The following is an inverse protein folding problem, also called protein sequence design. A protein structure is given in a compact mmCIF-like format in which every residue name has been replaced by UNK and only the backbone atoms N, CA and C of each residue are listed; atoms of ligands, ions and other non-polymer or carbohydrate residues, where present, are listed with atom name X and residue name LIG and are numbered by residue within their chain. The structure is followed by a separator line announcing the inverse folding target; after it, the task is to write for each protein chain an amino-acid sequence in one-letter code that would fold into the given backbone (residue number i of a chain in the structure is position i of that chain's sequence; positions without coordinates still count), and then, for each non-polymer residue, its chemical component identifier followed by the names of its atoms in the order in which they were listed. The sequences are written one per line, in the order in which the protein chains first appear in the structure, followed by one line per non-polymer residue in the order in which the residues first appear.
data_IF_218539021138
#
_entry.id   IF_218539021138
#
_cell.length_a   1.000
_cell.length_b   1.000
_cell.length_c   1.000
_cell.angle_alpha   90.00
_cell.angle_beta   90.00
_cell.angle_gamma   90.00
#
_symmetry.space_group_name_H-M   'P 1'
#
loop_
_entity.id
_entity.type
_entity.pdbx_description
1 polymer ?
#
# COMPACT_ATOMS: atom_id res chain seq x y z
N UNK A 1 -6.98 24.51 9.84
CA UNK A 1 -7.87 23.27 10.20
C UNK A 1 -7.47 21.92 9.64
N UNK A 2 -7.40 20.89 10.25
CA UNK A 2 -6.93 19.54 10.12
C UNK A 2 -7.74 19.32 8.79
N UNK A 3 -7.07 18.32 8.07
CA UNK A 3 -8.07 17.45 7.02
C UNK A 3 -8.91 16.41 7.75
N UNK A 4 -10.17 16.38 7.49
CA UNK A 4 -11.28 15.42 8.25
C UNK A 4 -11.45 14.02 7.29
N UNK A 5 -11.26 13.28 7.78
CA UNK A 5 -10.97 11.84 6.87
C UNK A 5 -11.99 10.70 7.60
N UNK A 6 -13.09 9.95 6.85
CA UNK A 6 -12.99 8.72 7.31
C UNK A 6 -12.58 7.89 6.85
N UNK A 7 -12.57 6.38 7.30
CA UNK A 7 -11.83 5.04 7.34
C UNK A 7 -12.88 4.32 6.81
N UNK A 8 -13.40 3.63 5.66
CA UNK A 8 -14.33 2.74 5.51
C UNK A 8 -13.41 1.60 5.12
N UNK A 9 -13.67 0.32 6.05
CA UNK A 9 -13.41 -0.60 5.89
C UNK A 9 -12.21 -0.34 7.20
N UNK A 10 -12.43 -1.41 8.58
CA UNK A 10 -11.58 -1.22 9.43
C UNK A 10 -10.59 -2.60 10.00
N UNK A 11 -10.08 -2.84 8.29
CA UNK A 11 -9.21 -4.08 8.30
C UNK A 11 -7.98 -3.96 8.94
N UNK A 12 -6.57 -5.02 8.38
CA UNK A 12 -5.35 -4.37 8.68
C UNK A 12 -4.80 -3.34 8.30
N UNK A 13 -5.35 -2.56 6.92
CA UNK A 13 -4.65 -1.40 6.10
C UNK A 13 -5.51 -0.13 6.78
N UNK A 14 -6.90 0.02 7.23
CA UNK A 14 -7.56 0.74 8.01
C UNK A 14 -7.07 0.85 9.35
N UNK A 15 -7.01 -0.19 9.69
CA UNK A 15 -6.61 0.14 11.72
C UNK A 15 -5.17 0.85 11.69
N UNK A 16 -3.60 0.20 10.49
CA UNK A 16 -2.25 0.68 10.81
C UNK A 16 -2.53 2.34 10.63
N UNK A 17 -3.56 2.47 9.24
CA UNK A 17 -3.75 3.80 8.70
C UNK A 17 -4.25 4.71 9.70
N UNK A 18 -5.55 4.08 10.62
CA UNK A 18 -5.77 4.49 12.08
C UNK A 18 -4.40 4.82 13.18
N UNK A 19 -3.61 4.13 13.31
CA UNK A 19 -2.69 3.81 14.18
C UNK A 19 -1.80 5.20 14.18
N UNK A 20 -1.25 5.21 12.71
CA UNK A 20 -0.30 6.00 12.37
C UNK A 20 -0.78 7.48 12.77
N UNK A 21 -2.33 8.08 12.31
CA UNK A 21 -3.09 9.07 12.56
C UNK A 21 -3.53 9.29 13.82
N UNK A 22 -3.39 8.73 14.70
CA UNK A 22 -3.15 9.20 15.91
C UNK A 22 -3.34 10.54 16.63
N UNK A 23 -2.03 10.58 16.28
CA UNK A 23 -1.66 12.16 16.69
C UNK A 23 -1.23 13.03 15.68
N UNK A 24 -1.21 12.20 14.08
CA UNK A 24 -1.42 12.81 13.37
C UNK A 24 -1.40 15.05 13.19
N UNK A 25 -0.33 16.22 12.74
CA UNK A 25 -0.49 17.25 12.97
C UNK A 25 -1.29 17.93 11.65
N UNK A 26 -2.17 17.23 11.01
CA UNK A 26 -2.95 18.07 9.96
C UNK A 26 -3.31 17.24 9.08
N UNK A 27 -3.78 15.92 9.82
CA UNK A 27 -5.11 14.99 9.26
C UNK A 27 -5.63 14.53 10.85
N UNK A 28 -6.83 14.44 11.00
CA UNK A 28 -7.97 13.60 11.96
C UNK A 28 -9.17 12.91 11.33
N UNK A 29 -8.55 11.68 11.87
CA UNK A 29 -9.67 10.48 11.72
C UNK A 29 -11.37 10.87 12.53
N UNK A 30 -12.11 11.61 11.89
CA UNK A 30 -13.47 11.63 12.38
C UNK A 30 -14.60 10.29 12.56
N UNK A 31 -14.38 9.35 11.32
CA UNK A 31 -15.35 8.25 11.64
C UNK A 31 -14.41 7.56 10.85
N UNK A 32 -14.70 5.81 11.25
CA UNK A 32 -14.45 4.69 11.07
C UNK A 32 -15.59 4.10 10.67
N UNK A 33 -16.14 3.48 9.36
CA UNK A 33 -17.45 2.43 9.20
C UNK A 33 -16.24 0.84 8.88
N UNK A 34 -16.94 -0.11 9.63
CA UNK A 34 -17.00 -1.24 9.49
C UNK A 34 -18.16 -2.74 9.75
N UNK A 35 -18.38 -3.34 9.17
CA UNK A 35 -19.25 -4.55 9.15
C UNK A 35 -19.04 -5.19 10.45
N UNK A 36 -17.65 -5.20 11.08
CA UNK A 36 -17.35 -5.97 12.13
C UNK A 36 -18.02 -5.26 13.65
N UNK A 37 -17.77 -6.25 14.49
CA UNK A 37 -18.20 -5.57 16.07
C UNK A 37 -17.57 -4.43 16.51
N UNK A 38 -17.90 -3.32 16.90
CA UNK A 38 -17.33 -2.09 17.45
C UNK A 38 -16.35 -2.41 18.59
N UNK A 39 -17.06 -3.15 19.77
CA UNK A 39 -16.02 -3.53 20.65
C UNK A 39 -14.61 -4.85 20.68
N UNK A 40 -14.85 -5.72 19.32
CA UNK A 40 -13.53 -6.40 18.63
C UNK A 40 -12.72 -5.31 18.14
N UNK A 41 -13.59 -4.39 17.45
CA UNK A 41 -12.77 -3.31 16.42
C UNK A 41 -11.22 -2.44 17.46
N UNK A 42 -12.51 -2.15 19.00
CA UNK A 42 -11.38 -1.37 19.87
C UNK A 42 -10.31 -2.36 20.10
N UNK A 43 -10.36 -3.59 20.54
CA UNK A 43 -9.54 -4.67 21.15
C UNK A 43 -8.45 -4.63 20.05
N UNK A 44 -8.96 -5.10 18.63
CA UNK A 44 -8.05 -4.83 17.54
C UNK A 44 -6.80 -3.84 17.08
N UNK A 45 -7.45 -2.50 17.69
CA UNK A 45 -6.79 -1.34 17.78
C UNK A 45 -5.57 -1.29 18.98
N UNK A 46 -6.51 -1.78 19.86
CA UNK A 46 -5.46 -1.85 21.02
C UNK A 46 -3.82 -3.17 21.05
N UNK A 47 -4.48 -4.25 20.44
CA UNK A 47 -3.12 -5.61 20.35
C UNK A 47 -3.56 -5.54 19.00
N UNK A 48 -2.19 -5.69 18.66
CA UNK A 48 -1.98 -5.97 17.20
C UNK A 48 -0.62 -7.28 17.07
N UNK A 49 -0.96 -8.32 16.88
CA UNK A 49 0.17 -9.51 16.32
C UNK A 49 0.97 -9.23 15.65
N UNK A 50 1.59 -8.12 15.14
CA UNK A 50 2.68 -7.90 14.12
C UNK A 50 3.58 -6.65 14.58
N UNK A 51 2.26 -5.57 14.87
CA UNK A 51 3.04 -4.10 15.17
C UNK A 51 2.83 -4.09 16.74
N UNK A 52 2.45 -5.11 17.97
CA UNK A 52 2.62 -4.77 18.62
C UNK A 52 1.56 -4.39 19.65
N UNK A 53 1.60 -4.28 21.05
CA UNK A 53 0.37 -3.30 21.54
C UNK A 53 0.57 -1.92 21.61
N UNK A 54 -0.50 -1.52 21.10
CA UNK A 54 -0.61 0.52 21.14
C UNK A 54 -0.53 1.00 22.61
N UNK A 55 0.36 1.85 22.93
CA UNK A 55 0.77 2.04 24.35
C UNK A 55 -0.07 3.50 25.00
N UNK A 56 -1.47 3.52 23.65
CA UNK A 56 -2.72 3.97 24.15
C UNK A 56 -3.68 3.89 25.14
N UNK A 57 -4.37 4.19 25.99
CA UNK A 57 -5.68 3.67 26.64
C UNK A 57 -6.50 3.32 25.01
N UNK A 58 -7.37 2.53 25.24
CA UNK A 58 -8.72 2.20 23.86
C UNK A 58 -9.72 1.50 24.96
N UNK A 59 -10.93 2.28 24.72
CA UNK A 59 -12.16 2.03 24.95
C UNK A 59 -13.14 2.00 23.70
N UNK A 60 -14.27 1.70 23.60
CA UNK A 60 -15.46 1.77 23.27
C UNK A 60 -16.52 2.15 23.89
N UNK A 61 -17.70 2.68 23.57
CA UNK A 61 -19.27 3.15 24.27
C UNK A 61 -20.17 3.20 22.93
N UNK A 62 -20.91 3.27 22.83
CA UNK A 62 -22.24 3.83 22.39
C UNK A 62 -22.23 4.43 20.65
N UNK A 63 -21.63 5.12 21.03
CA UNK A 63 -20.80 6.02 19.71
C UNK A 63 -19.61 5.65 19.05
N UNK A 64 -18.81 5.20 19.58
CA UNK A 64 -17.45 5.16 18.63
C UNK A 64 -16.61 4.24 19.65
N UNK A 65 -15.20 3.98 19.39
CA UNK A 65 -14.12 3.87 19.97
C UNK A 65 -13.25 5.13 20.62
N UNK A 66 -13.07 4.95 21.90
CA UNK A 66 -12.23 6.04 22.50
C UNK A 66 -10.44 5.54 22.27
N UNK A 67 -9.24 6.51 22.06
CA UNK A 67 -8.22 6.71 22.11
C UNK A 67 -7.37 7.56 23.37
N UNK A 68 -6.90 7.13 23.91
CA UNK A 68 -6.62 8.39 25.34
C UNK A 68 -7.95 9.52 25.70
N UNK A 69 -8.93 9.08 25.51
CA UNK A 69 -9.83 9.71 25.80
C UNK A 69 -10.44 10.58 24.93
N UNK A 70 -9.49 10.89 23.21
CA UNK A 70 -10.53 11.00 22.25
C UNK A 70 -11.23 10.01 21.68
N UNK A 71 -12.53 10.62 21.22
CA UNK A 71 -13.38 10.06 20.37
C UNK A 71 -13.26 10.17 19.14
N UNK A 72 -13.80 8.82 18.75
CA UNK A 72 -13.92 8.31 17.31
C UNK A 72 -15.16 7.62 16.94
N UNK A 73 -15.98 8.44 15.96
CA UNK A 73 -17.40 7.98 15.77
C UNK A 73 -16.89 6.42 14.85
N UNK A 74 -18.34 5.52 15.28
CA UNK A 74 -17.69 4.10 14.59
C UNK A 74 -19.22 3.87 14.17
N UNK A 75 -19.15 3.58 12.88
CA UNK A 75 -20.49 3.02 11.92
C UNK A 75 -20.48 1.73 11.81
N UNK A 76 -22.05 1.20 11.45
CA UNK A 76 -21.87 -0.53 11.50
C UNK A 76 -22.40 -0.55 10.01
N UNK A 77 -22.16 -0.04 8.84
CA UNK A 77 -22.87 -0.07 8.09
C UNK A 77 -22.36 -0.53 6.52
N UNK A 78 -23.37 -1.56 5.95
CA UNK A 78 -22.74 -2.18 5.08
C UNK A 78 -23.08 -1.56 3.52
N UNK A 79 -24.20 -0.91 3.39
CA UNK A 79 -24.45 -0.01 2.16
C UNK A 79 -23.79 1.51 2.16
N UNK A 80 -22.56 1.63 1.53
CA UNK A 80 -22.18 3.23 1.02
C UNK A 80 -23.25 4.56 1.34
N UNK A 81 -24.50 3.85 0.84
CA UNK A 81 -25.85 4.84 0.56
C UNK A 81 -26.48 5.14 1.74
N UNK A 82 -25.91 4.58 2.85
CA UNK A 82 -26.24 4.73 4.38
C UNK A 82 -25.13 6.08 4.84
N UNK A 83 -24.50 6.01 4.68
CA UNK A 83 -23.44 7.02 5.26
C UNK A 83 -23.73 8.44 4.80
N UNK A 84 -23.47 9.28 5.88
CA UNK A 84 -23.52 10.65 5.52
C UNK A 84 -22.24 11.40 6.01
N UNK A 85 -21.23 11.22 4.98
CA UNK A 85 -19.98 11.95 5.09
C UNK A 85 -20.53 13.48 5.34
N UNK A 86 -21.51 14.22 4.44
CA UNK A 86 -21.93 15.50 4.54
C UNK A 86 -22.07 15.99 5.88
N UNK A 87 -22.99 15.47 6.78
CA UNK A 87 -22.74 15.84 7.85
C UNK A 87 -21.86 15.75 8.55
N UNK A 88 -20.69 14.98 8.51
CA UNK A 88 -19.35 15.29 8.82
C UNK A 88 -18.61 16.14 8.93
N UNK A 89 -18.75 16.93 7.48
CA UNK A 89 -17.72 17.59 6.96
C UNK A 89 -16.69 16.68 6.15
N UNK A 90 -16.47 15.47 5.54
CA UNK A 90 -15.62 14.62 5.47
C UNK A 90 -15.21 15.10 4.30
N UNK A 91 -13.36 15.63 3.99
CA UNK A 91 -12.70 16.35 2.61
C UNK A 91 -12.53 14.82 2.20
N UNK A 92 -11.79 13.45 3.24
CA UNK A 92 -11.34 12.33 2.54
C UNK A 92 -11.88 11.23 3.25
N UNK A 93 -12.46 10.48 1.98
CA UNK A 93 -12.96 8.72 2.42
C UNK A 93 -11.35 7.85 1.79
N UNK A 94 -10.85 6.91 2.79
CA UNK A 94 -10.40 6.38 2.52
C UNK A 94 -11.02 4.70 2.21
N UNK A 95 -11.22 4.32 1.10
CA UNK A 95 -11.63 2.96 1.11
C UNK A 95 -10.69 1.68 1.07
N UNK A 96 -10.92 1.43 2.02
CA UNK A 96 -10.17 0.17 2.12
C UNK A 96 -10.64 -0.91 2.71
N UNK A 97 -11.93 -1.39 2.28
CA UNK A 97 -13.16 -3.00 2.02
C UNK A 97 -12.24 -3.73 1.61
N UNK A 98 -11.67 -3.42 0.39
CA UNK A 98 -11.20 -4.17 -0.54
C UNK A 98 -12.47 -4.86 -1.54
N UNK A 99 -13.55 -4.24 -1.31
CA UNK A 99 -15.04 -4.87 -1.89
C UNK A 99 -15.23 -3.52 -2.87
N UNK A 100 -15.64 -2.61 -2.85
CA UNK A 100 -15.65 -1.29 -3.43
C UNK A 100 -14.26 -1.03 -4.59
N UNK A 101 -14.82 -1.33 -5.83
CA UNK A 101 -13.03 -0.73 -6.71
C UNK A 101 -13.62 -0.39 -7.80
N UNK A 102 -14.88 -0.41 -8.19
CA UNK A 102 -15.98 0.33 -9.74
C UNK A 102 -15.83 1.94 -9.45
N UNK A 103 -15.69 2.66 -10.64
CA UNK A 103 -15.96 3.90 -10.24
C UNK A 103 -17.43 4.69 -9.27
N UNK A 104 -18.48 3.48 -9.88
CA UNK A 104 -19.55 3.81 -9.47
C UNK A 104 -19.89 3.54 -7.99
N UNK A 105 -19.22 2.36 -7.15
CA UNK A 105 -19.14 2.30 -5.82
C UNK A 105 -18.56 3.30 -4.91
N UNK A 106 -17.23 3.55 -5.64
CA UNK A 106 -16.45 4.57 -5.53
C UNK A 106 -17.03 6.03 -5.03
N UNK A 107 -17.61 6.23 -6.38
CA UNK A 107 -18.50 7.36 -6.13
C UNK A 107 -19.78 7.71 -5.46
N UNK A 108 -20.11 6.52 -4.80
CA UNK A 108 -21.52 6.55 -3.71
C UNK A 108 -20.75 7.26 -2.35
N UNK A 109 -19.31 7.51 -2.04
CA UNK A 109 -19.07 8.00 -0.81
C UNK A 109 -18.85 9.67 -1.50
N UNK A 110 -18.92 10.02 -2.88
CA UNK A 110 -18.78 11.32 -3.33
C UNK A 110 -20.65 11.87 -2.88
N UNK A 111 -21.26 11.26 -3.45
CA UNK A 111 -22.56 11.31 -3.70
C UNK A 111 -23.04 11.17 -1.88
N UNK A 112 -22.54 10.25 -0.76
CA UNK A 112 -22.51 10.83 0.58
C UNK A 112 -22.24 12.17 1.14
N UNK A 113 -21.16 12.64 0.29
CA UNK A 113 -20.98 13.90 0.55
C UNK A 113 -19.63 13.89 0.58
N UNK A 114 -18.65 13.42 0.68
CA UNK A 114 -16.77 13.53 0.69
C UNK A 114 -16.75 14.11 -0.54
N UNK A 115 -15.64 15.01 -0.32
CA UNK A 115 -15.20 15.73 -1.05
C UNK A 115 -14.18 14.96 -2.29
N UNK A 116 -13.35 13.76 -1.87
CA UNK A 116 -12.11 13.00 -2.53
C UNK A 116 -12.60 11.53 -1.84
N UNK A 117 -11.94 10.66 -2.72
CA UNK A 117 -12.03 9.10 -1.90
C UNK A 117 -10.20 8.60 -2.33
N UNK A 118 -9.72 8.18 -1.85
CA UNK A 118 -8.16 7.10 -1.55
C UNK A 118 -8.89 6.20 -1.75
N UNK A 119 -8.91 5.29 -3.13
CA UNK A 119 -9.03 3.82 -2.88
C UNK A 119 -7.90 3.00 -2.91
N UNK A 120 -7.65 2.42 -1.31
CA UNK A 120 -6.69 1.44 -1.14
C UNK A 120 -6.53 -0.04 -1.98
N UNK A 121 -6.57 0.23 -3.27
CA UNK A 121 -6.26 -0.95 -3.99
C UNK A 121 -5.88 -0.49 -5.22
N UNK A 122 -4.96 -1.33 -6.49
CA UNK A 122 -5.49 -0.93 -7.43
C UNK A 122 -6.66 -0.86 -8.19
N UNK A 123 -6.75 0.14 -9.20
CA UNK A 123 -8.44 0.81 -9.84
C UNK A 123 -8.05 -0.61 -11.26
N UNK A 124 -9.16 -1.30 -11.55
CA UNK A 124 -9.64 -1.63 -12.65
C UNK A 124 -9.65 -0.71 -13.71
N UNK A 125 -10.11 0.37 -13.76
CA UNK A 125 -10.72 1.20 -14.35
C UNK A 125 -10.02 2.58 -14.71
N UNK A 126 -9.77 2.61 -16.11
CA UNK A 126 -8.68 3.37 -16.58
C UNK A 126 -9.22 5.21 -16.33
N UNK A 127 -10.61 5.27 -15.86
CA UNK A 127 -10.99 6.83 -15.36
C UNK A 127 -10.46 7.27 -14.26
N UNK A 128 -10.25 6.14 -13.06
CA UNK A 128 -8.99 6.50 -11.77
C UNK A 128 -7.77 6.55 -12.06
N UNK A 129 -7.21 7.38 -11.81
CA UNK A 129 -5.72 7.69 -11.95
C UNK A 129 -5.22 7.25 -10.90
N UNK A 130 -4.09 6.03 -11.22
CA UNK A 130 -3.43 4.97 -10.58
C UNK A 130 -2.20 5.92 -9.98
N UNK A 131 -1.99 6.27 -8.77
CA UNK A 131 -0.87 7.23 -8.62
C UNK A 131 0.21 6.35 -7.35
N UNK A 132 1.66 6.66 -7.89
CA UNK A 132 3.05 6.21 -7.34
C UNK A 132 3.83 7.23 -6.35
N UNK A 133 3.64 7.71 -5.82
CA UNK A 133 4.28 8.76 -5.22
C UNK A 133 5.76 9.16 -5.48
N UNK A 134 6.21 10.00 -5.82
CA UNK A 134 7.94 9.89 -6.33
C UNK A 134 8.00 9.58 -8.02
N UNK A 135 7.22 8.52 -8.15
CA UNK A 135 6.95 8.33 -9.72
C UNK A 135 6.22 8.54 -10.90
N UNK A 136 4.72 8.80 -10.64
CA UNK A 136 4.19 9.18 -11.32
C UNK A 136 2.86 10.33 -10.99
N UNK A 137 2.96 10.97 -9.78
CA UNK A 137 1.88 12.15 -9.04
C UNK A 137 1.78 13.55 -9.81
N UNK A 138 2.88 13.73 -10.89
CA UNK A 138 3.05 14.79 -11.94
C UNK A 138 1.45 14.22 -12.69
N UNK A 139 1.07 13.19 -13.06
CA UNK A 139 -0.23 12.65 -13.31
C UNK A 139 -1.36 13.78 -12.68
N UNK A 140 -1.44 14.24 -11.69
CA UNK A 140 -2.76 14.71 -11.12
C UNK A 140 -2.58 15.68 -11.33
N UNK A 141 -4.01 16.38 -12.05
CA UNK A 141 -3.87 18.22 -12.15
C UNK A 141 -4.92 18.98 -10.88
N UNK A 142 -5.07 18.04 -9.95
CA UNK A 142 -5.84 18.34 -8.94
C UNK A 142 -7.27 18.54 -8.94
N UNK A 143 -8.03 18.34 -10.09
CA UNK A 143 -9.52 17.88 -10.05
C UNK A 143 -10.14 16.55 -9.60
N UNK A 144 -9.37 15.74 -9.86
CA UNK A 144 -9.71 14.12 -9.08
C UNK A 144 -9.81 14.32 -7.81
N UNK A 145 -11.41 13.86 -8.03
CA UNK A 145 -12.21 13.49 -6.65
C UNK A 145 -12.26 11.56 -5.98
N UNK A 146 -11.88 11.06 -7.52
CA UNK A 146 -11.32 9.31 -6.91
C UNK A 146 -9.93 9.34 -7.25
N UNK A 147 -8.72 8.72 -6.38
CA UNK A 147 -7.95 8.35 -6.64
C UNK A 147 -7.00 7.16 -6.10
N UNK A 148 -6.46 5.89 -6.48
CA UNK A 148 -6.02 5.32 -6.95
C UNK A 148 -4.28 4.74 -6.21
N UNK A 149 -4.19 4.46 -4.85
CA UNK A 149 -2.77 4.65 -4.05
C UNK A 149 -1.89 3.23 -4.76
N UNK A 150 -2.48 2.92 -6.06
CA UNK A 150 -1.94 1.38 -6.35
C UNK A 150 -1.85 0.19 -5.55
N UNK A 151 -1.55 -1.07 -5.28
CA UNK A 151 -1.01 -1.74 -4.04
C UNK A 151 0.52 -1.55 -3.32
N UNK A 152 0.78 -2.33 -2.29
CA UNK A 152 2.47 -2.39 -1.87
C UNK A 152 3.28 -2.97 -2.66
N UNK A 153 2.56 -3.82 -3.15
CA UNK A 153 3.97 -4.13 -4.34
C UNK A 153 4.35 -3.40 -5.50
N UNK A 154 2.97 -2.97 -6.13
CA UNK A 154 2.94 -2.02 -6.81
C UNK A 154 4.07 -0.40 -6.32
N UNK A 155 3.56 -0.13 -5.23
CA UNK A 155 4.76 1.23 -4.51
C UNK A 155 6.50 1.10 -4.34
N UNK A 156 6.18 -0.58 -4.31
CA UNK A 156 7.81 -0.94 -3.80
C UNK A 156 8.45 -0.96 -5.33
N UNK A 157 8.02 -1.60 -6.35
CA UNK A 157 8.54 -2.15 -7.58
C UNK A 157 9.07 -0.84 -8.45
N UNK A 158 7.90 0.27 -8.48
CA UNK A 158 7.80 1.33 -8.98
C UNK A 158 8.95 2.49 -8.93
N UNK A 159 9.53 2.88 -7.76
CA UNK A 159 10.54 3.43 -7.83
C UNK A 159 11.80 2.77 -7.63
N UNK A 160 11.98 1.02 -7.96
CA UNK A 160 13.02 0.47 -8.28
C UNK A 160 13.14 0.94 -10.18
N UNK A 161 11.74 0.34 -10.73
CA UNK A 161 11.52 0.94 -11.96
C UNK A 161 11.89 2.07 -12.43
N UNK A 162 11.63 3.30 -11.92
CA UNK A 162 12.14 4.38 -12.15
C UNK A 162 13.80 4.91 -11.79
N UNK A 163 14.02 4.20 -11.34
CA UNK A 163 15.78 4.20 -11.02
C UNK A 163 16.88 3.65 -12.11
N UNK A 164 16.15 2.52 -12.35
CA UNK A 164 16.91 1.35 -13.32
C UNK A 164 16.75 1.94 -14.75
N UNK A 165 15.17 2.52 -14.82
CA UNK A 165 15.43 2.82 -16.01
C UNK A 165 15.79 4.48 -16.61
N UNK A 166 16.12 5.73 -15.88
CA UNK A 166 16.82 6.35 -15.27
C UNK A 166 18.42 6.47 -15.74
N UNK A 167 18.81 5.57 -15.13
CA UNK A 167 20.18 5.46 -15.34
C UNK A 167 20.42 4.33 -16.66
N UNK A 168 19.67 3.72 -16.88
CA UNK A 168 20.43 2.93 -18.13
C UNK A 168 19.72 2.50 -19.23
N UNK A 169 18.13 2.88 -18.75
CA UNK A 169 17.12 2.46 -19.82
C UNK A 169 16.52 0.74 -19.60
N UNK A 170 15.40 0.49 -19.84
CA UNK A 170 14.98 -0.87 -19.91
C UNK A 170 14.53 -1.48 -21.30
N UNK A 171 14.23 -2.40 -21.51
CA UNK A 171 14.53 -3.45 -22.86
C UNK A 171 13.04 -4.15 -22.23
N UNK A 172 13.30 -5.10 -21.06
CA UNK A 172 11.95 -6.42 -20.57
C UNK A 172 12.52 -5.90 -19.29
N UNK A 173 11.27 -6.35 -18.30
CA UNK A 173 11.88 -6.53 -16.71
C UNK A 173 10.79 -8.47 -16.56
N UNK A 174 10.84 -8.51 -15.38
CA UNK A 174 10.45 -9.55 -15.22
C UNK A 174 10.10 -9.75 -13.23
N UNK A 175 8.86 -9.53 -12.85
CA UNK A 175 8.73 -9.17 -11.40
C UNK A 175 8.87 -10.41 -10.64
N UNK A 176 9.05 -10.58 -9.59
CA UNK A 176 8.74 -11.75 -8.78
C UNK A 176 8.95 -11.16 -7.03
N UNK A 177 7.30 -10.93 -6.45
CA UNK A 177 7.15 -10.66 -5.04
C UNK A 177 6.75 -11.58 -4.42
N UNK A 178 7.97 -12.12 -3.61
CA UNK A 178 7.99 -12.64 -2.79
C UNK A 178 7.34 -12.25 -1.26
N UNK A 179 5.84 -12.69 -1.04
CA UNK A 179 5.06 -11.55 -0.43
C UNK A 179 4.47 -12.51 1.23
N UNK A 180 4.24 -11.80 2.22
CA UNK A 180 3.68 -12.02 3.63
C UNK A 180 2.26 -12.41 2.93
N UNK A 181 1.80 -13.74 3.82
CA UNK A 181 0.41 -13.89 3.94
C UNK A 181 -0.69 -12.71 4.09
N UNK A 182 -1.88 -12.51 3.84
CA UNK A 182 -2.59 -11.75 3.53
C UNK A 182 -4.40 -12.55 4.01
N UNK A 183 -5.10 -11.59 4.58
CA UNK A 183 -6.35 -11.77 5.02
C UNK A 183 -7.25 -12.49 3.65
N UNK A 184 -7.01 -12.29 2.65
CA UNK A 184 -7.35 -13.54 1.41
C UNK A 184 -6.78 -14.34 1.44
N UNK A 185 -5.93 -15.14 2.25
CA UNK A 185 -5.63 -16.59 2.67
C UNK A 185 -6.11 -16.90 3.83
N UNK A 186 -6.10 -17.92 3.92
CA UNK A 186 -6.34 -19.18 5.23
C UNK A 186 -5.45 -20.00 5.75
N UNK A 187 -5.74 -19.93 7.16
CA UNK A 187 -4.94 -21.19 8.21
C UNK A 187 -4.77 -22.76 7.61
N UNK A 188 -6.02 -22.60 7.02
CA UNK A 188 -6.38 -24.18 6.71
C UNK A 188 -7.19 -23.80 5.32
N UNK A 189 -6.64 -25.09 4.44
CA UNK A 189 -7.49 -25.71 3.32
C UNK A 189 -9.05 -25.04 3.78
N UNK A 190 -9.25 -24.34 2.65
CA UNK A 190 -10.95 -23.83 2.31
C UNK A 190 -11.05 -22.97 0.94
N UNK A 191 -12.20 -23.15 0.32
CA UNK A 191 -12.66 -22.85 -0.83
C UNK A 191 -12.17 -21.43 -1.38
N UNK A 192 -11.15 -21.21 -2.32
CA UNK A 192 -11.06 -19.73 -3.04
C UNK A 192 -11.12 -20.29 -4.64
N UNK A 193 -11.33 -18.84 -5.30
CA UNK A 193 -11.27 -19.13 -6.74
C UNK A 193 -10.28 -19.59 -7.13
N UNK A 194 -9.02 -19.05 -6.68
CA UNK A 194 -7.34 -19.49 -7.04
C UNK A 194 -6.99 -20.68 -6.49
N UNK A 195 -7.09 -22.52 -6.76
CA UNK A 195 -7.15 -23.43 -5.66
C UNK A 195 -5.45 -23.31 -5.39
N UNK A 196 -4.20 -22.21 -5.66
CA UNK A 196 -3.55 -22.50 -4.64
C UNK A 196 -3.25 -21.69 -3.36
N UNK A 197 -4.10 -20.50 -3.28
CA UNK A 197 -4.33 -20.01 -2.49
C UNK A 197 -5.86 -20.10 -1.62
N UNK A 198 -6.39 -21.30 -1.89
CA UNK A 198 -6.96 -22.30 -0.97
C UNK A 198 -6.30 -23.17 -0.16
N UNK A 199 -5.10 -23.44 0.17
CA UNK A 199 -4.00 -23.79 0.76
C UNK A 199 -3.57 -23.42 1.76
N UNK A 200 -3.43 -23.94 3.69
CA UNK A 200 -2.61 -23.43 4.41
C UNK A 200 -1.90 -22.42 3.91
N UNK A 201 -2.06 -21.06 4.57
CA UNK A 201 -1.40 -20.20 3.89
C UNK A 201 0.25 -20.09 4.97
N UNK A 202 0.07 -20.60 6.40
CA UNK A 202 1.05 -20.58 7.41
C UNK A 202 2.68 -21.62 7.38
N UNK A 203 1.83 -22.58 6.02
CA UNK A 203 2.77 -23.83 6.14
C UNK A 203 2.81 -24.28 4.90
N UNK A 204 2.62 -22.73 3.82
CA UNK A 204 2.59 -23.30 2.03
C UNK A 204 3.71 -22.54 1.42
N UNK A 205 4.40 -22.39 0.55
CA UNK A 205 4.86 -21.13 -0.22
C UNK A 205 3.78 -21.42 -1.37
N UNK A 206 3.17 -20.47 -1.57
CA UNK A 206 1.99 -20.08 -2.96
C UNK A 206 2.09 -19.36 -3.99
N UNK A 207 2.98 -20.21 -4.93
CA UNK A 207 2.91 -19.02 -6.75
C UNK A 207 1.67 -19.06 -6.59
N UNK A 208 1.44 -17.87 -7.46
CA UNK A 208 0.35 -17.46 -7.66
C UNK A 208 0.56 -16.40 -8.40
N UNK A 209 -0.49 -15.85 -9.05
CA UNK A 209 -0.30 -14.11 -10.10
C UNK A 209 -0.59 -12.55 -9.38
N UNK A 210 -0.07 -12.11 -9.41
CA UNK A 210 0.04 -10.23 -9.12
C UNK A 210 -0.61 -9.60 -9.92
N UNK A 211 -1.06 -8.54 -9.70
CA UNK A 211 -1.65 -7.56 -10.22
C UNK A 211 -0.70 -6.34 -10.45
N UNK A 212 0.59 -6.42 -10.00
CA UNK A 212 1.37 -5.28 -9.86
C UNK A 212 1.98 -5.53 -11.30
N UNK A 213 2.39 -6.02 -11.90
CA UNK A 213 3.11 -6.11 -13.60
C UNK A 213 1.66 -4.89 -14.23
N UNK A 214 0.41 -5.53 -14.07
CA UNK A 214 -0.41 -4.96 -14.88
C UNK A 214 -0.55 -3.22 -14.53
N UNK A 215 -0.45 -3.23 -13.05
CA UNK A 215 -0.62 -2.31 -12.62
C UNK A 215 0.70 -1.19 -12.75
N UNK A 216 1.76 -1.64 -12.84
CA UNK A 216 3.15 -0.95 -13.46
C UNK A 216 2.98 -0.25 -14.93
N UNK A 217 2.22 -1.07 -15.57
CA UNK A 217 2.29 -0.70 -16.93
C UNK A 217 0.97 0.74 -17.34
N UNK A 218 0.26 0.88 -16.21
CA UNK A 218 -0.49 2.06 -15.86
C UNK A 218 0.31 2.80 -15.51
N UNK A 219 1.46 2.90 -14.91
CA UNK A 219 2.73 3.53 -14.01
C UNK A 219 3.56 4.18 -15.07
N UNK A 220 3.67 3.44 -15.98
CA UNK A 220 5.17 3.54 -16.82
C UNK A 220 4.08 2.59 -18.53
N UNK A 221 3.06 3.45 -19.31
CA UNK A 221 2.76 3.21 -20.14
C UNK A 221 3.66 2.59 -21.62
N UNK A 222 5.23 2.96 -21.69
CA UNK A 222 6.17 2.50 -22.53
C UNK A 222 6.63 1.47 -21.84
N UNK A 223 6.39 0.51 -20.92
CA UNK A 223 6.54 -0.77 -21.05
C UNK A 223 5.60 -2.05 -20.93
N UNK A 224 4.03 -1.58 -21.75
CA UNK A 224 3.37 -2.37 -22.28
C UNK A 224 3.85 -3.49 -22.63
N UNK A 225 3.45 -4.62 -22.56
CA UNK A 225 4.09 -5.83 -22.79
C UNK A 225 5.36 -5.84 -22.68
N UNK A 226 6.50 -5.34 -21.92
CA UNK A 226 7.73 -5.62 -21.59
C UNK A 226 7.73 -5.77 -20.35
N UNK A 227 6.69 -6.09 -19.31
CA UNK A 227 7.01 -6.33 -17.91
C UNK A 227 6.12 -7.56 -17.72
N UNK A 228 7.01 -8.23 -17.28
CA UNK A 228 5.74 -9.76 -16.98
C UNK A 228 6.20 -9.92 -15.23
N UNK A 229 5.32 -10.38 -14.72
CA UNK A 229 5.52 -11.13 -12.99
C UNK A 229 4.55 -12.41 -12.29
N UNK A 230 4.91 -12.46 -11.48
CA UNK A 230 4.12 -13.64 -10.38
C UNK A 230 4.62 -13.25 -8.83
N UNK A 231 3.79 -13.76 -8.43
CA UNK A 231 3.89 -13.67 -6.88
C UNK A 231 3.68 -14.74 -6.01
N UNK A 232 4.75 -14.95 -5.15
CA UNK A 232 5.12 -16.31 -4.40
C UNK A 232 4.56 -15.77 -2.76
N UNK A 233 3.87 -16.57 -2.45
CA UNK A 233 3.31 -16.42 -0.81
C UNK A 233 4.24 -17.00 -0.07
N UNK A 234 4.53 -16.16 1.06
CA UNK A 234 5.12 -17.07 1.81
C UNK A 234 4.67 -17.25 3.21
N UNK A 235 4.84 -18.28 4.62
CA UNK A 235 4.57 -18.39 5.36
C UNK A 235 5.01 -16.98 6.55
N UNK A 236 4.90 -15.63 6.17
CA UNK A 236 5.58 -14.65 7.16
C UNK A 236 4.45 -14.05 6.97
N UNK A 237 3.96 -12.99 8.42
CA UNK A 237 2.91 -12.34 8.63
C UNK A 237 3.04 -11.11 8.09
N UNK A 238 4.07 -10.59 8.23
CA UNK A 238 4.47 -9.04 6.95
C UNK A 238 5.57 -8.99 7.35
N UNK A 239 6.14 -8.07 6.49
CA UNK A 239 7.42 -8.32 5.50
C UNK A 239 7.72 -8.97 3.98
N UNK A 240 7.59 -8.08 3.63
CA UNK A 240 7.62 -8.46 1.74
C UNK A 240 9.12 -7.95 0.99
N UNK A 241 9.47 -8.76 0.03
CA UNK A 241 10.13 -8.35 -1.14
C UNK A 241 9.64 -8.50 -2.48
N UNK A 242 10.47 -8.02 -2.97
CA UNK A 242 10.22 -7.73 -4.82
C UNK A 242 11.71 -7.71 -5.15
N UNK A 243 12.05 -9.08 -5.86
CA UNK A 243 12.67 -9.38 -6.82
C UNK A 243 12.50 -8.76 -8.11
N UNK A 244 13.22 -8.22 -9.18
CA UNK A 244 13.06 -7.60 -10.61
C UNK A 244 14.50 -8.17 -11.00
N UNK A 245 14.28 -8.66 -11.94
CA UNK A 245 14.96 -8.94 -13.16
C UNK A 245 15.17 -7.98 -14.44
N UNK A 246 15.94 -7.03 -14.80
CA UNK A 246 15.90 -6.41 -16.27
C UNK A 246 16.93 -6.64 -17.17
N UNK A 247 16.48 -6.48 -18.33
CA UNK A 247 17.08 -6.44 -19.50
C UNK A 247 17.26 -5.03 -19.80
N UNK A 248 18.64 -4.61 -19.93
CA UNK A 248 18.72 -3.09 -19.83
C UNK A 248 19.22 -2.88 -20.86
N UNK A 249 19.37 -1.31 -21.96
CA UNK A 249 19.69 -1.21 -23.16
C UNK A 249 21.00 -0.50 -23.18
N UNK A 250 21.69 -0.17 -21.73
CA UNK A 250 23.26 -0.16 -21.76
C UNK A 250 23.58 -0.85 -20.43
N UNK A 251 24.71 -1.50 -20.50
CA UNK A 251 25.40 -2.41 -19.62
C UNK A 251 26.03 -1.26 -18.46
N UNK A 252 25.47 -1.65 -17.38
CA UNK A 252 26.02 -1.27 -15.96
C UNK A 252 26.84 -2.28 -15.03
N UNK A 253 27.48 -1.45 -13.97
CA UNK A 253 28.07 -2.27 -13.08
C UNK A 253 27.49 -2.07 -11.41
N UNK A 254 27.89 -3.21 -10.41
CA UNK A 254 27.37 -2.88 -9.27
C UNK A 254 26.77 -1.71 -8.59
N UNK A 255 28.64 -0.95 -9.23
CA UNK A 255 28.45 0.34 -8.38
C UNK A 255 27.54 1.50 -8.74
N UNK A 256 27.63 1.41 -10.25
CA UNK A 256 26.96 2.09 -10.79
C UNK A 256 25.05 2.20 -10.26
N UNK A 257 24.58 1.12 -9.84
CA UNK A 257 23.53 1.05 -9.59
C UNK A 257 23.58 1.43 -8.29
N UNK A 258 24.04 0.71 -7.39
CA UNK A 258 24.07 1.33 -5.93
C UNK A 258 23.74 2.68 -5.65
N UNK A 259 25.09 3.16 -6.32
CA UNK A 259 25.23 4.56 -6.01
C UNK A 259 24.16 5.28 -6.85
N UNK A 260 23.20 4.88 -7.68
CA UNK A 260 22.30 5.99 -8.36
C UNK A 260 20.96 5.22 -6.86
N UNK A 261 20.99 4.57 -6.42
CA UNK A 261 19.77 4.16 -5.74
C UNK A 261 20.15 4.73 -4.27
N UNK A 262 21.00 5.27 -4.24
CA UNK A 262 21.71 5.83 -2.55
C UNK A 262 21.15 7.41 -2.83
N UNK A 263 21.77 7.85 -4.27
CA UNK A 263 21.52 9.02 -4.57
C UNK A 263 20.28 9.25 -4.68
N UNK A 264 19.29 8.33 -5.35
CA UNK A 264 17.59 8.32 -5.38
C UNK A 264 16.99 9.03 -3.55
N UNK A 265 17.46 7.57 -2.63
CA UNK A 265 16.81 7.61 -1.65
C UNK A 265 17.46 9.10 -0.60
N UNK A 266 18.06 9.45 -1.23
CA UNK A 266 18.40 11.10 -0.26
C UNK A 266 17.85 12.27 -0.66
N UNK A 267 17.77 11.75 -1.75
CA UNK A 267 16.82 13.03 -2.68
C UNK A 267 15.84 12.95 -3.67
N UNK A 268 15.73 12.60 -4.40
CA UNK A 268 14.09 12.77 -5.37
C UNK A 268 13.57 11.70 -4.72
N UNK A 269 13.84 10.39 -4.18
CA UNK A 269 12.59 9.71 -3.53
C UNK A 269 12.94 9.22 -2.16
N UNK A 270 13.06 10.46 -1.27
CA UNK A 270 13.35 10.48 0.47
C UNK A 270 11.87 10.18 0.69
N UNK A 271 12.16 9.34 1.74
CA UNK A 271 10.76 9.29 2.55
C UNK A 271 9.77 8.02 1.66
N UNK A 272 10.45 7.75 0.60
CA UNK A 272 9.86 6.56 -0.45
C UNK A 272 10.74 5.29 -0.42
N UNK A 273 11.84 5.90 -1.15
CA UNK A 273 13.16 5.16 -0.74
C UNK A 273 13.87 4.80 0.04
N UNK A 274 14.35 3.50 0.34
CA UNK A 274 15.47 3.63 1.39
C UNK A 274 16.14 2.75 1.04
N UNK A 275 18.08 2.77 1.48
CA UNK A 275 18.84 2.28 1.14
C UNK A 275 19.55 1.08 2.44
N UNK A 276 20.00 0.20 1.83
CA UNK A 276 20.50 -0.55 2.85
C UNK A 276 21.72 -1.45 2.56
N UNK A 277 23.17 -1.22 3.64
CA UNK A 277 23.82 -2.05 3.19
C UNK A 277 24.10 -3.50 4.18
N UNK A 278 23.40 -3.51 5.13
CA UNK A 278 23.03 -4.68 5.86
C UNK A 278 22.42 -5.86 5.51
N UNK A 279 22.10 -6.86 5.97
CA UNK A 279 22.31 -8.19 5.50
C UNK A 279 20.60 -8.73 6.68
N UNK A 280 19.49 -7.52 5.93
CA UNK A 280 18.64 -7.72 6.96
C UNK A 280 17.38 -8.88 5.81
N UNK A 281 16.43 -9.20 7.22
CA UNK A 281 15.48 -10.36 6.79
C UNK A 281 13.86 -9.40 6.70
N UNK A 282 13.05 -10.47 6.40
CA UNK A 282 11.87 -9.65 7.00
C UNK A 282 11.67 -9.05 8.17
N UNK A 283 11.58 -9.80 9.03
CA UNK A 283 11.43 -8.76 10.44
C UNK A 283 12.27 -7.72 10.77
N UNK A 284 13.19 -7.43 10.05
CA UNK A 284 13.84 -6.44 9.86
C UNK A 284 13.26 -5.00 9.49
N UNK A 285 12.16 -5.29 8.57
CA UNK A 285 11.39 -4.00 7.51
C UNK A 285 10.13 -4.06 8.22
N UNK A 286 10.13 -4.75 9.70
CA UNK A 286 8.53 -4.25 9.85
C UNK A 286 8.14 -2.94 10.82
N UNK A 287 7.06 -2.20 10.33
CA UNK A 287 7.44 -0.54 10.58
C UNK A 287 8.03 0.37 9.92
N UNK A 288 8.82 0.09 9.14
CA UNK A 288 9.35 1.03 8.36
C UNK A 288 8.03 1.62 7.42
N UNK A 289 8.40 2.98 7.51
CA UNK A 289 7.41 3.50 6.71
C UNK A 289 7.84 4.25 5.33
N UNK A 290 9.07 3.69 4.68
CA UNK A 290 8.99 3.63 3.34
C UNK A 290 8.35 3.06 2.17
N UNK A 291 8.19 2.92 0.92
CA UNK A 291 7.47 1.87 0.27
C UNK A 291 8.58 0.87 -0.47
N UNK A 292 9.80 1.23 -0.22
CA UNK A 292 10.49 0.35 -1.01
C UNK A 292 11.83 0.35 0.17
N UNK A 293 12.99 -0.64 0.42
CA UNK A 293 13.98 -0.48 1.11
C UNK A 293 15.40 -1.08 0.10
N UNK A 294 15.77 -0.64 -0.64
CA UNK A 294 16.63 -1.40 -1.30
C UNK A 294 17.91 -1.87 -0.95
N UNK A 295 17.91 -3.29 -1.20
CA UNK A 295 19.35 -4.02 -0.48
C UNK A 295 20.46 -3.99 -1.72
N UNK A 296 21.93 -3.49 -1.27
CA UNK A 296 22.34 -2.62 -2.14
C UNK A 296 23.38 -4.22 -2.40
N UNK A 297 23.60 -5.48 -1.44
CA UNK A 297 24.24 -6.31 -0.89
C UNK A 297 23.50 -7.58 -2.14
N UNK A 298 22.13 -7.50 -2.59
CA UNK A 298 21.33 -8.24 -3.37
C UNK A 298 21.56 -7.88 -4.88
N UNK A 299 22.43 -6.59 -4.80
CA UNK A 299 22.75 -6.16 -6.18
C UNK A 299 23.53 -7.49 -7.31
N UNK A 300 23.13 -7.89 -8.34
CA UNK A 300 23.79 -8.20 -8.96
C UNK A 300 23.35 -7.96 -11.19
N UNK A 301 24.79 -8.35 -11.54
CA UNK A 301 24.74 -8.13 -13.31
C UNK A 301 25.73 -8.86 -13.59
N UNK A 302 24.80 -9.61 -14.84
CA UNK A 302 25.60 -10.70 -16.08
C UNK A 302 25.23 -9.47 -17.09
N UNK A 303 26.27 -9.08 -17.59
CA UNK A 303 26.33 -7.89 -19.39
C UNK A 303 25.12 -6.93 -19.09
N UNK A 304 24.26 -7.58 -19.07
CA UNK A 304 22.88 -6.75 -19.74
C UNK A 304 21.70 -6.67 -18.92
N UNK A 305 21.80 -7.72 -18.49
CA UNK A 305 21.29 -8.53 -17.11
C UNK A 305 21.26 -7.94 -15.72
N UNK A 306 20.56 -7.07 -14.90
CA UNK A 306 20.52 -6.77 -13.87
C UNK A 306 19.17 -6.84 -12.86
N UNK A 307 19.69 -7.78 -12.08
CA UNK A 307 19.15 -7.47 -10.87
C UNK A 307 18.68 -6.74 -9.45
N UNK A 308 17.82 -6.56 -9.05
CA UNK A 308 17.53 -5.34 -7.54
C UNK A 308 16.50 -6.36 -6.93
N UNK A 309 16.90 -5.94 -5.90
CA UNK A 309 15.99 -6.43 -4.73
C UNK A 309 15.11 -5.39 -3.90
N UNK A 310 13.97 -5.08 -3.59
CA UNK A 310 13.68 -4.43 -2.42
C UNK A 310 12.69 -4.24 -1.37
N UNK A 311 13.15 -4.62 -0.23
CA UNK A 311 11.92 -5.13 0.76
C UNK A 311 11.06 -4.05 0.91
N UNK A 312 9.70 -4.33 1.69
CA UNK A 312 8.88 -3.44 2.06
C UNK A 312 8.01 -3.94 3.04
N UNK A 313 7.62 -3.37 4.36
CA UNK A 313 6.63 -3.74 5.31
C UNK A 313 4.92 -3.90 4.35
N UNK A 314 4.37 -4.26 3.63
CA UNK A 314 3.18 -4.43 3.28
C UNK A 314 2.47 -3.47 3.61
N UNK A 315 2.28 -2.93 5.16
CA UNK A 315 1.51 -2.86 5.76
C UNK A 315 1.62 -1.19 5.89
N UNK A 316 2.52 -0.93 6.80
CA UNK A 316 3.06 -0.10 7.46
C UNK A 316 3.51 1.14 6.12
N UNK A 317 4.00 0.21 5.59
CA UNK A 317 4.74 1.71 4.47
C UNK A 317 3.84 1.75 3.16
N UNK A 318 2.68 0.90 3.16
CA UNK A 318 1.61 1.12 2.16
C UNK A 318 0.65 2.25 2.59
N UNK A 319 0.43 1.83 4.34
CA UNK A 319 -0.60 2.99 4.85
C UNK A 319 0.43 4.62 4.99
N UNK A 320 1.56 4.31 4.82
CA UNK A 320 2.11 5.74 5.02
C UNK A 320 2.13 6.28 3.60
N UNK A 321 1.97 5.80 2.49
CA UNK A 321 1.60 6.27 1.26
C UNK A 321 0.22 6.86 1.23
N UNK A 322 -0.97 6.53 1.89
CA UNK A 322 -2.32 6.99 2.06
C UNK A 322 -1.89 8.24 2.74
N UNK A 323 -1.91 8.52 3.80
CA UNK A 323 -1.20 9.38 4.26
C UNK A 323 -0.86 10.83 3.71
N UNK A 324 0.56 10.05 2.61
CA UNK A 324 1.32 11.04 1.98
C UNK A 324 0.47 11.32 0.81
N UNK A 325 -0.52 10.80 0.05
CA UNK A 325 -1.06 11.73 -0.90
C UNK A 325 -2.41 12.18 -0.74
N UNK A 326 -2.64 11.99 0.35
CA UNK A 326 -4.00 12.96 1.01
C UNK A 326 -3.42 14.23 1.55
N UNK A 327 -1.75 14.33 2.25
CA UNK A 327 -1.32 15.89 2.01
C UNK A 327 -0.90 16.22 0.80
N UNK A 328 -0.60 15.68 -0.32
CA UNK A 328 -0.41 16.15 -1.44
C UNK A 328 -1.50 16.64 -2.38
N UNK A 329 -2.65 15.71 -2.70
CA UNK A 329 -3.54 15.98 -2.68
C UNK A 329 -5.22 17.09 -2.27
N UNK A 330 -3.95 17.97 -1.00
CA UNK A 330 -4.70 18.80 -0.02
C UNK A 330 -4.75 20.14 -0.82
N UNK A 331 -6.21 20.59 -1.11
CA UNK A 331 -6.15 22.12 -1.58
C UNK A 331 -6.67 22.82 -0.26
#
# INVERSE_FOLDING_TARGET
MKTRIAINGFGRIGRNLFRLLLNHPSIEVIVINDIADKKTMAHLVKYDSIHGVLPSTVSDDEKGILVDGKHFLFFHEKSISNLDWKSLDIDYVVESTGKHKTFEELNAHIIAGAKKVILSAPSEVDTIKTVVLGVNDSILDGTETIISNASCTTNNAAPMIKVINELCGIEQAYITTIHSYTTDQSLHDQPHKDLRRARGASQSIVPTTTGAAKALTKIFPEFDGKIGGCGIRVPVPDGSLTDITFNVKRAVTINEINAAFKIAAETNLKGILDYTEDPIVSVDVIGNKNSCIFDAQLTSVIDKMVKVVGWYDNEIGYSSRIIDLILLTKK
#
